data_IF_715124834214
#
_entry.id   IF_715124834214
#
_cell.length_a   1.000
_cell.length_b   1.000
_cell.length_c   1.000
_cell.angle_alpha   90.00
_cell.angle_beta   90.00
_cell.angle_gamma   90.00
#
_symmetry.space_group_name_H-M   'P 1'
#
loop_
_entity.id
_entity.type
_entity.pdbx_description
1 polymer ?
#
# COMPACT_ATOMS: atom_id res chain seq x y z
N UNK A 1 18.09 -12.23 -2.41
CA UNK A 1 16.75 -11.34 -2.87
C UNK A 1 15.77 -12.52 -3.16
N UNK A 2 14.84 -12.63 -2.80
CA UNK A 2 13.15 -13.68 -2.35
C UNK A 2 12.85 -13.06 -3.85
N UNK A 3 12.35 -14.08 -4.83
CA UNK A 3 11.61 -14.33 -5.72
C UNK A 3 10.28 -13.66 -5.93
N UNK A 4 10.02 -12.31 -5.64
CA UNK A 4 8.88 -11.48 -5.61
C UNK A 4 7.79 -12.04 -6.53
N UNK A 5 6.81 -12.72 -6.02
CA UNK A 5 5.61 -12.65 -7.61
C UNK A 5 4.96 -11.86 -7.45
N UNK A 6 5.62 -10.74 -8.99
CA UNK A 6 5.29 -9.44 -8.95
C UNK A 6 3.34 -10.00 -9.79
N UNK A 7 3.35 -11.27 -10.21
CA UNK A 7 2.21 -11.30 -10.46
C UNK A 7 1.00 -11.63 -9.57
N UNK A 8 1.18 -12.31 -8.59
CA UNK A 8 0.71 -12.44 -7.37
C UNK A 8 0.39 -10.84 -6.50
N UNK A 9 1.17 -10.11 -6.75
CA UNK A 9 0.61 -8.69 -6.24
C UNK A 9 0.12 -7.68 -7.09
N UNK A 10 0.30 -7.74 -8.23
CA UNK A 10 -1.04 -7.52 -8.92
C UNK A 10 -2.40 -8.09 -8.82
N UNK A 11 -2.30 -8.77 -8.55
CA UNK A 11 -4.25 -10.05 -8.81
C UNK A 11 -4.13 -9.52 -7.13
N UNK A 12 -3.75 -9.22 -6.01
CA UNK A 12 -3.91 -8.70 -5.12
C UNK A 12 -4.51 -7.36 -5.11
N UNK A 13 -3.53 -6.59 -5.63
CA UNK A 13 -4.20 -5.04 -5.68
C UNK A 13 -5.39 -5.02 -5.95
N UNK A 14 -5.13 -5.15 -7.63
CA UNK A 14 -7.01 -5.30 -8.30
C UNK A 14 -8.01 -5.79 -7.67
N UNK A 15 -7.84 -6.61 -6.50
CA UNK A 15 -8.70 -7.43 -5.83
C UNK A 15 -9.12 -6.23 -4.14
N UNK A 16 -8.53 -5.40 -4.01
CA UNK A 16 -8.35 -4.30 -2.76
C UNK A 16 -9.30 -3.37 -3.10
N UNK A 17 -9.62 -2.33 -2.33
CA UNK A 17 -10.60 -1.12 -2.36
C UNK A 17 -10.13 -0.53 -2.95
N UNK A 18 -10.41 -0.07 -3.98
CA UNK A 18 -9.58 0.54 -5.80
C UNK A 18 -10.31 1.77 -5.21
N UNK A 19 -9.33 3.36 -5.24
CA UNK A 19 -8.77 4.50 -5.15
C UNK A 19 -7.93 4.81 -4.09
N UNK A 20 -8.31 6.45 -3.81
CA UNK A 20 -7.33 7.03 -2.70
C UNK A 20 -7.43 6.19 -1.21
N UNK A 21 -6.55 6.24 -0.84
CA UNK A 21 -6.52 5.78 0.86
C UNK A 21 -5.75 6.96 1.64
N UNK A 22 -6.38 6.87 2.68
CA UNK A 22 -5.94 7.95 3.58
C UNK A 22 -5.39 7.51 5.32
N UNK A 23 -4.17 7.91 5.37
CA UNK A 23 -3.85 7.44 7.37
C UNK A 23 -5.05 8.56 7.94
N UNK A 24 -5.91 7.59 9.21
CA UNK A 24 -6.34 8.32 10.18
C UNK A 24 -5.26 7.69 11.25
N UNK A 25 -5.15 9.40 11.83
CA UNK A 25 -4.13 9.72 13.15
C UNK A 25 -4.50 10.29 13.87
N UNK A 26 -5.17 9.48 15.40
CA UNK A 26 -6.01 9.73 16.05
C UNK A 26 -4.87 9.43 17.45
N UNK A 27 -3.74 10.15 17.79
CA UNK A 27 -2.46 9.86 19.11
C UNK A 27 -3.80 10.05 20.34
N UNK A 28 -2.81 8.96 21.53
CA UNK A 28 -3.27 8.97 22.34
C UNK A 28 -3.07 7.43 23.42
N UNK A 29 -3.51 7.74 24.43
CA UNK A 29 -3.43 6.36 25.35
C UNK A 29 -4.22 5.37 24.76
N UNK A 30 -5.59 5.35 24.08
CA UNK A 30 -6.29 4.74 23.09
C UNK A 30 -6.11 4.99 21.83
N UNK A 31 -5.20 5.58 21.48
CA UNK A 31 -5.07 5.95 19.34
C UNK A 31 -5.10 5.46 18.63
N UNK A 32 -6.23 5.46 17.37
CA UNK A 32 -6.32 5.23 16.50
C UNK A 32 -5.19 5.38 15.45
N UNK A 33 -5.02 4.53 14.81
CA UNK A 33 -3.77 4.56 13.56
C UNK A 33 -4.37 3.95 12.65
N UNK A 34 -5.32 3.96 11.41
CA UNK A 34 -5.64 3.75 11.01
C UNK A 34 -6.18 3.83 9.30
N UNK A 35 -6.34 3.19 8.22
CA UNK A 35 -6.73 3.39 6.31
C UNK A 35 -7.71 3.49 6.57
N UNK A 36 -8.17 4.44 5.71
CA UNK A 36 -9.36 4.46 5.11
C UNK A 36 -9.84 5.01 3.90
N UNK A 37 -11.10 5.52 3.25
CA UNK A 37 -11.31 6.35 1.84
C UNK A 37 -11.31 7.09 2.57
N UNK A 38 -10.91 8.62 1.44
CA UNK A 38 -11.54 10.09 1.33
C UNK A 38 -13.12 10.19 2.06
N UNK A 39 -13.62 10.63 2.66
CA UNK A 39 -15.36 10.40 2.82
C UNK A 39 -15.73 9.80 3.84
N UNK A 40 -14.99 8.59 4.36
CA UNK A 40 -15.63 7.80 5.50
C UNK A 40 -15.54 8.80 6.53
N UNK A 41 -16.57 8.55 7.46
CA UNK A 41 -16.79 9.31 8.54
C UNK A 41 -16.40 8.06 9.98
N UNK A 42 -15.20 7.89 9.62
CA UNK A 42 -14.63 6.83 10.59
C UNK A 42 -15.68 5.35 11.35
N UNK A 43 -16.35 5.19 10.57
CA UNK A 43 -16.58 3.92 10.26
C UNK A 43 -16.56 1.75 9.79
N UNK A 44 -15.92 2.71 8.76
CA UNK A 44 -14.98 1.52 7.24
C UNK A 44 -13.49 1.77 7.44
N UNK A 45 -13.08 1.20 8.37
CA UNK A 45 -11.31 1.68 7.91
C UNK A 45 -11.00 0.06 7.41
N UNK A 46 -9.97 0.48 6.60
CA UNK A 46 -9.68 -0.58 5.42
C UNK A 46 -9.21 -1.63 6.22
N UNK A 47 -7.83 -0.66 7.23
CA UNK A 47 -7.10 -1.22 8.03
C UNK A 47 -7.29 -0.32 9.05
N UNK A 48 -7.20 -1.04 10.32
CA UNK A 48 -6.76 -0.74 12.02
C UNK A 48 -5.73 -1.33 12.39
N UNK A 49 -4.67 -1.13 12.12
CA UNK A 49 -3.83 -2.17 12.83
C UNK A 49 -2.26 -1.32 13.73
N UNK A 50 -2.54 -1.75 14.87
CA UNK A 50 -1.24 -0.51 15.92
C UNK A 50 0.08 -1.58 15.71
N UNK A 51 0.57 -2.06 14.69
CA UNK A 51 1.84 -2.67 14.68
C UNK A 51 2.10 -3.96 15.71
N UNK A 52 3.54 -4.20 15.73
CA UNK A 52 3.44 -5.06 16.81
C UNK A 52 4.87 -4.64 17.49
N UNK A 53 4.84 -3.33 17.77
CA UNK A 53 5.48 -2.72 18.56
C UNK A 53 5.32 -1.84 19.04
N UNK A 54 4.53 -1.69 20.13
CA UNK A 54 3.19 -1.21 20.84
C UNK A 54 2.93 0.01 20.52
N UNK A 55 2.61 -0.38 19.21
CA UNK A 55 1.92 1.16 18.90
C UNK A 55 3.36 2.47 18.46
N UNK A 56 4.62 2.00 18.54
CA UNK A 56 5.66 3.27 18.50
C UNK A 56 6.00 4.22 17.12
N UNK A 57 5.33 2.98 15.98
CA UNK A 57 5.48 3.32 14.52
C UNK A 57 3.80 2.95 14.10
N UNK A 58 2.84 3.21 14.85
CA UNK A 58 1.47 2.88 14.15
C UNK A 58 0.94 4.25 13.02
N UNK A 59 1.31 5.38 13.40
CA UNK A 59 1.49 6.75 12.61
C UNK A 59 1.92 6.21 11.25
N UNK A 60 3.68 5.88 11.27
CA UNK A 60 4.38 5.77 10.02
C UNK A 60 3.78 4.44 9.22
N UNK A 61 3.40 3.04 10.14
CA UNK A 61 2.32 2.22 9.59
C UNK A 61 1.46 2.67 8.55
N UNK A 62 0.37 3.37 9.19
CA UNK A 62 -0.73 3.63 8.27
C UNK A 62 -0.53 4.91 7.24
N UNK A 63 0.40 5.63 7.48
CA UNK A 63 0.72 6.57 5.98
C UNK A 63 1.86 5.68 5.17
N UNK A 64 2.12 4.53 5.66
CA UNK A 64 2.72 3.42 4.78
C UNK A 64 1.94 3.03 3.92
N UNK A 65 1.63 2.00 4.89
CA UNK A 65 0.11 1.43 3.64
C UNK A 65 -0.87 2.55 2.94
N UNK A 66 -1.16 3.50 3.63
CA UNK A 66 -1.93 4.13 2.19
C UNK A 66 -1.31 4.99 1.14
N UNK A 67 -0.40 5.33 1.43
CA UNK A 67 0.81 5.56 -0.13
C UNK A 67 1.06 4.48 -0.66
N UNK A 68 0.79 3.13 0.06
CA UNK A 68 0.84 2.18 -1.32
C UNK A 68 -0.43 1.08 -1.01
N UNK A 69 -1.40 1.97 -1.68
CA UNK A 69 -3.25 1.95 -2.05
C UNK A 69 -2.72 1.16 -3.57
N UNK A 70 -3.69 0.52 -3.54
CA UNK A 70 -3.48 -0.22 -4.83
C UNK A 70 -3.79 0.43 -6.17
N UNK A 71 -4.16 1.59 -6.37
CA UNK A 71 -3.29 2.07 -7.59
C UNK A 71 -2.47 2.50 -7.69
N UNK A 72 -1.32 2.96 -6.64
CA UNK A 72 -0.19 3.27 -6.38
C UNK A 72 0.71 1.70 -7.06
N UNK A 73 0.36 0.66 -6.48
CA UNK A 73 0.67 -0.46 -6.54
C UNK A 73 0.62 -1.22 -7.88
N UNK A 74 -0.38 -0.76 -8.61
CA UNK A 74 -0.27 -1.09 -9.82
C UNK A 74 0.47 -0.35 -10.94
N UNK A 75 0.57 0.75 -10.89
CA UNK A 75 1.04 1.69 -11.58
C UNK A 75 2.94 1.31 -11.00
N UNK A 76 3.17 1.11 -9.73
CA UNK A 76 4.57 0.97 -9.57
C UNK A 76 4.65 -0.67 -10.68
N UNK A 77 4.09 -1.38 -11.07
CA UNK A 77 4.26 -3.19 -11.17
C UNK A 77 4.17 -2.29 -12.83
N UNK A 78 3.66 -1.65 -13.22
CA UNK A 78 3.63 -1.17 -15.12
C UNK A 78 4.80 -0.69 -15.14
N UNK A 79 5.35 0.16 -14.54
CA UNK A 79 6.92 0.98 -14.72
C UNK A 79 7.69 -0.25 -14.71
N UNK A 80 7.74 -0.78 -13.42
CA UNK A 80 8.68 -2.07 -13.29
C UNK A 80 8.72 -2.79 -14.70
N UNK A 81 7.84 -3.40 -15.23
CA UNK A 81 7.39 -4.28 -16.14
C UNK A 81 8.11 -3.33 -17.28
N UNK A 82 7.63 -2.40 -17.63
CA UNK A 82 7.75 -1.35 -19.12
C UNK A 82 9.90 -1.28 -18.69
N UNK A 83 10.30 -1.34 -17.66
CA UNK A 83 11.93 -1.21 -17.72
C UNK A 83 12.45 -2.16 -17.21
N UNK A 84 11.61 -2.96 -17.40
CA UNK A 84 12.42 -4.72 -17.39
C UNK A 84 12.32 -5.38 -19.24
N UNK A 85 11.26 -4.78 -19.89
CA UNK A 85 11.15 -4.85 -20.88
C UNK A 85 12.45 -4.02 -21.48
N UNK A 86 12.38 -3.28 -21.82
CA UNK A 86 13.55 -1.71 -22.20
C UNK A 86 14.77 -2.55 -21.91
N UNK A 87 15.35 -2.87 -20.86
CA UNK A 87 16.40 -3.54 -20.28
C UNK A 87 16.70 -5.04 -21.15
N UNK A 88 15.78 -5.48 -21.26
CA UNK A 88 16.07 -7.14 -22.25
C UNK A 88 15.95 -6.42 -23.79
N UNK A 89 15.49 -5.48 -24.20
CA UNK A 89 15.37 -5.43 -25.60
C UNK A 89 17.01 -4.75 -26.20
N UNK A 90 17.67 -3.47 -24.80
CA UNK A 90 19.05 -3.49 -25.45
C UNK A 90 20.04 -4.76 -24.85
N UNK A 91 19.70 -5.80 -24.18
CA UNK A 91 20.57 -6.78 -23.94
C UNK A 91 20.79 -7.81 -25.39
N UNK A 92 19.81 -7.71 -26.01
CA UNK A 92 19.49 -8.12 -27.22
C UNK A 92 20.13 -7.42 -28.59
N UNK A 93 20.36 -5.93 -28.30
CA UNK A 93 21.37 -5.65 -29.92
C UNK A 93 22.63 -5.43 -29.48
#
# INVERSE_FOLDING_TARGET
MSNINYQALREIAKQATQGEWCAFISPGKHGTYAVHTPGDNHHGDIVDWPGFDEQKNAENNARYIAAFNPVVVQALLDEREAQSKRIAELETN
#
